data_IF_630888054631
#
_entry.id   IF_630888054631
#
_cell.length_a   1.000
_cell.length_b   1.000
_cell.length_c   1.000
_cell.angle_alpha   90.00
_cell.angle_beta   90.00
_cell.angle_gamma   90.00
#
_symmetry.space_group_name_H-M   'P 1'
#
loop_
_entity.id
_entity.type
_entity.pdbx_description
1 polymer ?
#
# COMPACT_ATOMS: atom_id res chain seq x y z
N UNK A 1 19.64 -10.17 -9.06
CA UNK A 1 18.55 -9.64 -9.62
C UNK A 1 17.94 -8.52 -9.24
N UNK A 2 17.26 -7.49 -9.86
CA UNK A 2 16.30 -6.00 -9.12
C UNK A 2 15.15 -6.88 -8.90
N UNK A 3 14.98 -6.58 -7.82
CA UNK A 3 13.46 -7.06 -6.91
C UNK A 3 12.85 -5.83 -7.71
N UNK A 4 11.30 -6.57 -8.40
CA UNK A 4 10.47 -5.59 -8.81
C UNK A 4 9.83 -4.68 -7.92
N UNK A 5 9.66 -3.43 -7.53
CA UNK A 5 9.33 -2.95 -6.23
C UNK A 5 8.40 -2.04 -7.41
N UNK A 6 7.37 -2.18 -6.51
CA UNK A 6 5.94 -1.67 -6.30
C UNK A 6 6.26 -0.41 -5.99
N UNK A 7 5.54 0.88 -6.71
CA UNK A 7 5.47 2.31 -6.21
C UNK A 7 4.16 2.60 -5.77
N UNK A 8 3.89 3.60 -4.62
CA UNK A 8 2.42 3.95 -4.44
C UNK A 8 2.77 5.27 -3.86
N UNK A 9 1.29 5.54 -3.51
CA UNK A 9 1.38 6.62 -2.35
C UNK A 9 0.14 6.64 -1.19
N UNK A 10 0.52 7.40 -0.36
CA UNK A 10 0.12 7.32 1.12
C UNK A 10 -0.44 8.75 1.22
N UNK A 11 -1.32 8.88 2.28
CA UNK A 11 -1.62 10.10 3.43
C UNK A 11 -1.85 9.38 4.61
N UNK A 12 -2.02 10.69 5.40
CA UNK A 12 -2.27 10.88 6.46
C UNK A 12 -3.10 11.67 6.72
N UNK A 13 -3.64 11.44 7.97
CA UNK A 13 -4.87 12.30 8.88
C UNK A 13 -4.81 13.21 10.32
N UNK A 14 -5.13 14.18 9.68
CA UNK A 14 -5.00 15.64 11.06
C UNK A 14 -5.94 14.77 12.30
N UNK A 15 -7.12 14.42 11.97
CA UNK A 15 -8.56 14.58 12.90
C UNK A 15 -7.97 12.43 13.40
N UNK A 16 -8.14 13.04 14.89
CA UNK A 16 -8.44 11.69 15.60
C UNK A 16 -10.09 11.00 15.48
N UNK A 17 -10.19 9.79 15.19
CA UNK A 17 -11.01 9.07 14.74
C UNK A 17 -10.97 7.70 15.31
N UNK A 18 -11.78 6.82 15.21
CA UNK A 18 -11.76 5.54 15.90
C UNK A 18 -10.61 4.79 15.73
N UNK A 19 -9.88 5.05 14.45
CA UNK A 19 -8.53 4.30 14.02
C UNK A 19 -7.51 4.61 14.86
N UNK A 20 -7.61 5.83 15.30
CA UNK A 20 -6.20 6.76 15.66
C UNK A 20 -6.17 8.14 16.37
N UNK A 21 -5.53 9.02 17.37
CA UNK A 21 -5.35 9.93 17.98
C UNK A 21 -4.60 10.79 16.60
N UNK A 22 -4.48 11.87 16.39
CA UNK A 22 -4.10 13.14 15.69
C UNK A 22 -2.25 12.61 15.58
N UNK A 23 -2.15 12.10 14.48
CA UNK A 23 -0.39 12.01 13.82
C UNK A 23 -0.02 13.46 13.28
N UNK A 24 1.20 13.83 13.61
CA UNK A 24 1.32 15.26 12.98
C UNK A 24 1.92 15.00 11.71
N UNK A 25 1.35 15.53 10.76
CA UNK A 25 1.66 15.15 9.28
C UNK A 25 3.20 15.15 8.96
N UNK A 26 3.51 15.73 9.29
CA UNK A 26 5.33 15.86 8.84
C UNK A 26 6.32 14.70 9.23
N UNK A 27 5.99 13.85 10.74
CA UNK A 27 6.61 13.58 11.53
C UNK A 27 6.37 12.11 11.68
N UNK A 28 5.52 11.79 11.41
CA UNK A 28 4.84 10.17 11.50
C UNK A 28 3.66 10.21 10.62
N UNK A 29 4.26 8.87 10.42
CA UNK A 29 3.39 8.12 9.33
C UNK A 29 2.52 6.80 9.83
N UNK A 30 1.39 6.81 9.43
CA UNK A 30 0.21 5.70 9.64
C UNK A 30 0.92 4.52 9.83
N UNK A 31 1.13 4.69 7.97
CA UNK A 31 1.85 3.41 7.89
C UNK A 31 3.37 3.24 8.01
N UNK A 32 4.14 2.29 8.38
CA UNK A 32 5.44 1.84 8.56
C UNK A 32 6.10 0.67 8.15
N UNK A 33 7.47 0.89 7.64
CA UNK A 33 8.12 -0.12 6.86
C UNK A 33 7.56 -1.49 7.40
N UNK A 34 7.63 -2.52 6.68
CA UNK A 34 7.12 -3.99 7.47
C UNK A 34 5.72 -3.67 7.27
N UNK A 35 4.80 -2.62 6.99
CA UNK A 35 3.49 -3.54 7.04
C UNK A 35 3.11 -4.21 5.85
N UNK A 36 2.19 -4.78 5.56
CA UNK A 36 1.65 -6.04 4.83
C UNK A 36 0.52 -4.78 4.46
N UNK A 37 0.81 -4.58 2.95
CA UNK A 37 -0.33 -4.14 1.90
C UNK A 37 -1.34 -5.02 1.86
N UNK A 38 -2.81 -4.90 1.65
CA UNK A 38 -3.62 -5.79 0.57
C UNK A 38 -4.58 -4.65 0.07
N UNK A 39 -5.75 -5.43 -0.36
CA UNK A 39 -6.52 -4.88 -1.22
C UNK A 39 -7.44 -4.39 -0.36
N UNK A 40 -7.99 -3.00 -0.90
CA UNK A 40 -9.60 -2.55 0.15
C UNK A 40 -10.48 -3.15 -0.41
N UNK A 41 -10.82 -3.24 -1.69
CA UNK A 41 -11.98 -4.06 -2.13
C UNK A 41 -13.39 -2.86 -2.85
N UNK A 42 -12.81 -1.26 -2.78
CA UNK A 42 -13.38 -0.05 -2.77
C UNK A 42 -13.27 0.17 -4.19
N UNK A 43 -12.67 -0.32 -4.80
CA UNK A 43 -12.49 0.19 -6.51
C UNK A 43 -12.79 -0.77 -7.41
N UNK A 44 -14.13 -1.79 -6.70
CA UNK A 44 -14.72 -2.60 -7.93
C UNK A 44 -13.69 -3.34 -8.91
N UNK A 45 -12.75 -3.53 -8.44
CA UNK A 45 -12.07 -4.56 -9.14
C UNK A 45 -11.23 -5.71 -8.72
N UNK A 46 -10.61 -5.25 -7.45
CA UNK A 46 -10.34 -6.89 -6.53
C UNK A 46 -11.02 -6.88 -4.84
N UNK A 47 -11.38 -7.95 -5.31
CA UNK A 47 -11.82 -8.15 -3.72
C UNK A 47 -10.49 -7.95 -2.30
N UNK A 48 -11.88 -7.59 -1.49
CA UNK A 48 -10.51 -7.67 -0.33
C UNK A 48 -9.80 -8.55 0.20
N UNK A 49 -8.90 -7.79 0.60
CA UNK A 49 -8.01 -8.93 1.48
C UNK A 49 -6.86 -9.94 0.79
N UNK A 50 -6.70 -9.05 -0.43
CA UNK A 50 -5.57 -9.91 -1.44
C UNK A 50 -4.16 -9.22 -1.12
N UNK A 51 -2.92 -9.83 -0.63
CA UNK A 51 -1.80 -9.49 -0.75
C UNK A 51 -1.00 -8.66 -1.28
N UNK A 52 -0.70 -7.52 -1.49
CA UNK A 52 -0.36 -7.16 -2.56
C UNK A 52 1.34 -6.91 -2.55
N UNK A 53 2.37 -6.62 -1.24
CA UNK A 53 3.45 -5.99 -0.90
C UNK A 53 3.49 -5.82 0.56
N UNK A 54 4.74 -5.55 0.78
CA UNK A 54 5.82 -5.15 2.02
C UNK A 54 6.27 -4.43 2.10
N UNK A 55 5.94 -2.82 2.63
CA UNK A 55 6.44 -1.74 2.82
C UNK A 55 8.18 -2.09 3.20
N UNK A 56 8.79 -1.42 2.30
CA UNK A 56 9.96 -1.29 2.17
C UNK A 56 10.55 0.48 2.61
N UNK A 57 10.12 1.14 2.21
CA UNK A 57 10.29 2.59 2.35
C UNK A 57 9.32 3.37 2.28
N UNK A 58 9.08 4.38 2.96
CA UNK A 58 8.64 5.78 2.94
C UNK A 58 8.80 6.81 2.67
N UNK A 59 8.45 7.62 1.77
CA UNK A 59 9.49 8.85 1.29
C UNK A 59 8.90 10.01 2.30
N UNK A 60 9.99 10.92 2.89
CA UNK A 60 9.36 11.98 3.74
C UNK A 60 8.62 13.10 2.72
N UNK A 61 7.27 13.16 3.32
CA UNK A 61 6.53 14.70 3.00
C UNK A 61 6.94 15.99 2.53
N UNK A 62 6.95 16.23 0.80
CA UNK A 62 7.36 17.00 0.20
C UNK A 62 6.51 18.25 0.41
N UNK A 63 7.28 19.40 0.62
CA UNK A 63 6.42 20.78 1.20
C UNK A 63 5.34 20.91 0.52
N UNK A 64 4.85 21.70 1.22
CA UNK A 64 3.18 21.58 0.42
C UNK A 64 2.56 20.65 -0.07
N UNK A 65 2.88 19.34 0.25
CA UNK A 65 2.38 18.25 -0.26
C UNK A 65 1.08 17.11 0.61
N UNK A 66 0.32 16.52 0.04
CA UNK A 66 -0.74 16.04 1.19
C UNK A 66 -0.97 14.72 1.08
N UNK A 67 0.30 14.23 0.07
CA UNK A 67 0.40 12.25 -0.25
C UNK A 67 1.94 12.34 0.19
N UNK A 68 2.70 11.36 0.46
CA UNK A 68 4.07 10.53 0.59
C UNK A 68 4.27 9.59 -0.66
N UNK A 69 5.32 9.15 -0.62
CA UNK A 69 5.99 8.19 -1.66
C UNK A 69 6.23 6.92 -0.75
N UNK A 70 5.59 5.72 -1.20
CA UNK A 70 6.40 4.81 -1.17
C UNK A 70 6.68 3.32 -1.80
N UNK A 71 7.62 2.68 -1.33
CA UNK A 71 8.24 1.46 -2.07
C UNK A 71 7.57 0.60 -1.37
N UNK A 72 7.29 -0.66 -2.34
CA UNK A 72 6.98 -2.23 -1.31
C UNK A 72 7.52 -2.77 -2.49
N UNK A 73 7.98 -4.35 -1.33
CA UNK A 73 8.31 -5.52 -2.35
C UNK A 73 7.21 -6.24 -2.42
N UNK A 74 6.82 -6.91 -4.06
CA UNK A 74 5.64 -7.68 -3.88
C UNK A 74 5.46 -9.03 -3.10
N UNK A 75 4.42 -9.20 -2.78
CA UNK A 75 4.32 -10.17 -1.89
C UNK A 75 4.50 -11.93 -3.19
N UNK A 76 3.98 -11.53 -4.06
CA UNK A 76 4.40 -12.75 -4.95
C UNK A 76 5.80 -11.81 -5.98
N UNK A 77 6.78 -13.03 -5.74
CA UNK A 77 8.47 -13.03 -6.17
C UNK A 77 8.16 -13.89 -7.64
N UNK A 78 9.37 -13.39 -8.39
CA UNK A 78 9.40 -14.25 -9.60
C UNK A 78 8.30 -14.79 -10.71
N UNK A 79 7.89 -13.63 -10.83
CA UNK A 79 6.47 -13.45 -11.52
C UNK A 79 6.67 -13.85 -12.81
N UNK A 80 7.83 -13.74 -13.75
CA UNK A 80 8.44 -14.44 -14.61
C UNK A 80 8.08 -16.14 -14.80
N UNK A 81 7.84 -16.83 -13.76
CA UNK A 81 8.02 -18.19 -13.43
C UNK A 81 6.45 -19.00 -13.40
N UNK A 82 5.59 -17.98 -13.26
CA UNK A 82 4.17 -18.16 -13.01
C UNK A 82 3.65 -19.44 -13.47
N UNK A 83 3.40 -20.60 -13.19
CA UNK A 83 2.43 -21.31 -13.91
C UNK A 83 1.03 -21.58 -14.03
N UNK A 84 0.34 -21.20 -12.99
CA UNK A 84 -0.78 -20.72 -13.05
C UNK A 84 -1.48 -19.23 -12.26
N UNK A 85 -2.20 -18.87 -13.05
CA UNK A 85 -3.21 -17.57 -12.99
C UNK A 85 -4.37 -17.62 -12.22
N UNK A 86 -5.02 -17.13 -12.00
CA UNK A 86 -6.43 -17.31 -11.10
C UNK A 86 -7.07 -15.65 -11.43
N UNK A 87 -7.96 -15.76 -12.67
CA UNK A 87 -8.82 -14.46 -12.66
C UNK A 87 -10.05 -14.94 -12.29
N UNK A 88 -9.88 -13.63 -11.20
CA UNK A 88 -11.14 -13.40 -10.38
C UNK A 88 -12.31 -12.14 -10.65
N UNK A 89 -13.43 -12.73 -10.65
CA UNK A 89 -14.73 -11.75 -10.99
C UNK A 89 -14.51 -10.74 -10.37
N UNK A 90 -15.14 -9.33 -10.72
CA UNK A 90 -15.03 -7.73 -10.07
C UNK A 90 -16.25 -8.05 -9.33
N UNK A 91 -15.54 -6.86 -8.44
CA UNK A 91 -16.43 -7.23 -7.18
C UNK A 91 -17.41 -5.79 -6.95
N UNK A 92 -18.45 -6.08 -7.88
CA UNK A 92 -19.20 -4.69 -7.87
C UNK A 92 -20.02 -5.01 -6.55
N UNK A 93 -20.14 -3.80 -5.37
CA UNK A 93 -20.84 -4.26 -4.63
C UNK A 93 -22.34 -3.92 -4.83
#
# INVERSE_FOLDING_TARGET
>A
VAYDTLSGYGFNYDFADSEGGPFDLRTEHLIRVGDLLVTTGLDGIFPRGLHVGVVTKIDPLKEGGYAYGLSATPSVHELQYLDNVQILPPQWG
#
